data_IF_874032927197
#
_entry.id   IF_874032927197
#
_cell.length_a   1.000
_cell.length_b   1.000
_cell.length_c   1.000
_cell.angle_alpha   90.00
_cell.angle_beta   90.00
_cell.angle_gamma   90.00
#
_symmetry.space_group_name_H-M   'P 1'
#
loop_
_entity.id
_entity.type
_entity.pdbx_description
1 polymer ?
#
# COMPACT_ATOMS: atom_id res chain seq x y z
N UNK A 1 -14.91 8.90 -11.55
CA UNK A 1 -13.64 7.88 -11.13
C UNK A 1 -12.71 8.31 -9.89
N UNK A 2 -12.16 7.69 -9.35
CA UNK A 2 -11.41 8.38 -7.77
C UNK A 2 -10.01 7.70 -8.66
N UNK A 3 -8.98 8.40 -7.38
CA UNK A 3 -7.60 7.81 -7.52
C UNK A 3 -7.29 7.87 -5.89
N UNK A 4 -6.37 7.28 -5.58
CA UNK A 4 -5.72 6.85 -4.34
C UNK A 4 -5.74 8.01 -3.68
N UNK A 5 -4.81 9.44 -4.20
CA UNK A 5 -4.63 10.00 -3.60
C UNK A 5 -5.58 11.15 -3.76
N UNK A 6 -6.52 11.37 -4.21
CA UNK A 6 -8.02 11.78 -3.68
C UNK A 6 -8.28 11.56 -2.20
N UNK A 7 -8.31 10.30 -1.86
CA UNK A 7 -8.50 9.93 -0.33
C UNK A 7 -7.09 10.13 0.60
N UNK A 8 -5.63 9.74 0.02
CA UNK A 8 -4.92 9.64 0.86
C UNK A 8 -4.19 11.73 1.04
N UNK A 9 -4.44 12.41 0.29
CA UNK A 9 -3.65 13.46 0.29
C UNK A 9 -4.31 14.70 1.48
N UNK A 10 -5.86 14.58 1.47
CA UNK A 10 -5.86 15.62 2.85
C UNK A 10 -5.73 14.56 4.50
N UNK A 11 -5.42 13.24 4.26
CA UNK A 11 -4.50 12.87 5.74
C UNK A 11 -3.71 12.66 5.79
N UNK A 12 -2.53 12.97 5.30
CA UNK A 12 -0.93 12.68 5.25
C UNK A 12 -0.82 13.94 6.18
N UNK A 13 -1.08 15.33 6.46
CA UNK A 13 -0.54 16.12 7.01
C UNK A 13 -0.93 15.43 8.18
N UNK A 14 -1.88 15.57 8.55
CA UNK A 14 -2.85 15.12 10.11
C UNK A 14 -1.96 13.84 10.61
N UNK A 15 -1.81 12.67 9.53
CA UNK A 15 -0.64 12.19 10.49
C UNK A 15 0.33 12.17 11.28
N UNK A 16 1.20 13.00 10.43
CA UNK A 16 2.10 13.72 10.29
C UNK A 16 2.02 14.19 11.69
N UNK A 17 1.13 15.44 11.79
CA UNK A 17 0.81 16.13 12.80
C UNK A 17 0.93 15.27 14.39
N UNK A 18 0.34 14.43 13.86
CA UNK A 18 -0.27 13.28 15.46
C UNK A 18 1.11 12.84 15.89
N UNK A 19 2.32 12.46 15.02
CA UNK A 19 3.37 11.91 15.28
C UNK A 19 4.36 12.91 16.25
N UNK A 20 4.49 14.24 15.41
CA UNK A 20 4.80 15.71 15.42
C UNK A 20 4.50 15.89 17.04
N UNK A 21 3.32 16.07 17.21
CA UNK A 21 3.00 16.81 18.23
C UNK A 21 2.40 15.81 19.33
N UNK A 22 1.65 14.47 18.96
CA UNK A 22 0.91 13.78 19.98
C UNK A 22 2.25 12.40 20.77
N UNK A 23 3.13 12.61 19.60
CA UNK A 23 4.07 11.55 20.26
C UNK A 23 4.10 10.15 19.59
N UNK A 24 5.01 9.41 19.17
CA UNK A 24 5.68 8.14 18.61
C UNK A 24 4.49 6.87 18.68
N UNK A 25 3.90 6.95 20.06
CA UNK A 25 3.19 5.84 21.04
C UNK A 25 1.52 5.42 20.43
N UNK A 26 1.29 6.14 19.12
CA UNK A 26 0.00 6.21 18.87
C UNK A 26 -0.13 5.27 18.45
N UNK A 27 -1.57 4.20 18.39
CA UNK A 27 -2.08 3.37 17.42
C UNK A 27 -3.55 3.83 16.38
N UNK A 28 -3.12 5.19 16.40
CA UNK A 28 -4.60 5.96 15.67
C UNK A 28 -4.46 6.16 14.28
N UNK A 29 -2.86 6.64 13.91
CA UNK A 29 -2.64 6.83 13.04
C UNK A 29 -2.55 6.42 11.63
N UNK A 30 -3.97 6.23 10.94
CA UNK A 30 -4.53 5.50 10.14
C UNK A 30 -5.14 6.19 8.80
N UNK A 31 -4.78 5.69 7.89
CA UNK A 31 -4.89 7.18 6.34
C UNK A 31 -6.17 5.84 5.83
N UNK A 32 -7.21 5.87 5.13
CA UNK A 32 -8.47 5.19 4.96
C UNK A 32 -8.40 5.74 3.14
N UNK A 33 -8.55 4.51 2.15
CA UNK A 33 -8.64 4.71 1.13
C UNK A 33 -10.16 4.05 0.57
N UNK A 34 -10.99 5.09 0.29
CA UNK A 34 -12.73 5.21 -0.14
C UNK A 34 -13.25 5.32 0.94
N UNK A 35 -14.67 5.37 1.06
CA UNK A 35 -16.00 5.51 1.84
C UNK A 35 -16.60 4.99 1.68
N UNK A 36 -17.51 4.85 2.62
CA UNK A 36 -18.71 3.63 2.61
C UNK A 36 -19.50 3.81 1.45
N UNK A 37 -19.74 4.81 0.65
CA UNK A 37 -20.45 4.60 -0.29
C UNK A 37 -19.45 3.93 -1.71
N UNK A 38 -18.56 4.01 -1.35
CA UNK A 38 -17.61 2.60 -2.43
C UNK A 38 -18.15 1.96 -2.59
N UNK A 39 -18.97 0.84 -1.64
CA UNK A 39 -19.25 -0.22 -1.76
C UNK A 39 -20.07 -0.32 -2.99
N UNK A 40 -20.48 0.87 -3.16
CA UNK A 40 -21.86 0.46 -4.57
C UNK A 40 -21.07 1.14 -5.56
N UNK A 41 -19.68 1.66 -5.70
CA UNK A 41 -18.86 1.41 -7.01
C UNK A 41 -18.61 -0.02 -7.78
N UNK A 42 -19.20 0.40 -9.29
CA UNK A 42 -18.58 -0.54 -9.98
C UNK A 42 -17.27 -1.61 -9.87
N UNK A 43 -16.16 -0.37 -9.47
CA UNK A 43 -14.28 -1.24 -9.46
C UNK A 43 -14.27 -0.19 -7.65
N UNK A 44 -14.66 -0.30 -6.89
CA UNK A 44 -14.15 0.11 -5.41
C UNK A 44 -12.53 -0.06 -5.55
N UNK A 45 -12.03 1.25 -4.56
CA UNK A 45 -10.07 1.24 -4.59
C UNK A 45 -9.88 -0.20 -3.66
N UNK A 46 -9.29 -0.89 -4.87
CA UNK A 46 -8.22 -1.78 -4.09
C UNK A 46 -7.28 -1.88 -3.36
N UNK A 47 -6.58 -0.66 -2.84
CA UNK A 47 -5.94 -0.48 -1.67
C UNK A 47 -7.13 0.40 -0.69
N UNK A 48 -7.33 -0.50 0.89
CA UNK A 48 -8.09 0.17 1.49
C UNK A 48 -8.16 1.38 2.34
N UNK A 49 -6.19 1.33 2.87
CA UNK A 49 -5.57 1.93 3.93
C UNK A 49 -4.48 1.28 3.98
N UNK A 50 -4.08 2.78 4.23
CA UNK A 50 -2.37 3.00 5.61
C UNK A 50 -2.29 2.67 6.85
N UNK A 51 -2.17 1.56 7.43
CA UNK A 51 -2.32 1.72 8.82
C UNK A 51 -0.41 2.20 9.16
N UNK A 52 -0.12 3.33 10.29
CA UNK A 52 1.42 3.54 10.32
C UNK A 52 1.98 2.92 11.40
N UNK A 53 2.82 2.82 11.93
CA UNK A 53 3.46 2.80 13.29
C UNK A 53 5.06 3.43 13.09
N UNK A 54 5.52 4.32 14.15
CA UNK A 54 6.86 4.52 14.82
C UNK A 54 7.68 3.46 15.64
N UNK A 55 8.31 2.68 15.42
CA UNK A 55 9.49 1.47 16.10
C UNK A 55 10.60 1.67 16.19
N UNK A 56 11.46 2.02 17.31
CA UNK A 56 12.63 2.23 17.18
C UNK A 56 13.21 3.24 15.88
N UNK A 57 12.56 4.77 16.40
CA UNK A 57 12.72 5.41 15.48
C UNK A 57 12.59 5.21 13.62
N UNK A 58 11.98 4.11 13.48
CA UNK A 58 11.47 3.88 12.08
C UNK A 58 10.32 3.89 11.68
N UNK A 59 9.34 4.80 10.76
CA UNK A 59 8.10 4.71 10.34
C UNK A 59 7.45 3.54 9.36
N UNK A 60 6.75 2.38 10.45
CA UNK A 60 6.35 1.61 8.84
C UNK A 60 5.17 1.92 8.67
N UNK A 61 4.81 1.52 7.78
CA UNK A 61 3.67 1.26 7.00
C UNK A 61 2.70 -0.20 6.69
N UNK A 62 1.62 -0.23 7.24
CA UNK A 62 0.86 -1.84 7.53
C UNK A 62 0.17 -1.36 6.21
N UNK A 63 0.02 -1.57 4.98
CA UNK A 63 -1.29 -1.56 4.13
C UNK A 63 -1.87 -2.61 3.68
N UNK A 64 -3.09 -2.38 3.62
CA UNK A 64 -4.40 -3.69 2.95
C UNK A 64 -5.21 -3.39 1.77
N UNK A 65 -4.55 -4.55 0.62
CA UNK A 65 -5.28 -4.53 -0.62
C UNK A 65 -6.10 -5.42 -0.75
N UNK A 66 -7.59 -4.73 -1.07
CA UNK A 66 -8.87 -6.22 -1.37
C UNK A 66 -8.41 -6.85 -2.52
N UNK A 67 -7.76 -6.69 -3.43
CA UNK A 67 -8.01 -7.29 -4.66
C UNK A 67 -6.21 -6.40 -5.36
N UNK A 68 -5.48 -7.43 -6.04
CA UNK A 68 -4.22 -6.76 -6.22
C UNK A 68 -3.71 -7.47 -7.26
N UNK A 69 -2.94 -6.41 -8.64
CA UNK A 69 -2.44 -7.32 -9.81
C UNK A 69 -1.02 -7.34 -9.33
N UNK A 70 -0.97 -8.45 -9.18
CA UNK A 70 0.42 -9.04 -9.07
C UNK A 70 1.51 -8.54 -10.07
N UNK A 71 1.42 -8.65 -11.48
CA UNK A 71 2.21 -8.00 -12.14
C UNK A 71 2.33 -6.65 -12.38
N UNK A 72 1.42 -5.90 -12.67
CA UNK A 72 1.35 -4.44 -12.97
C UNK A 72 0.77 -3.25 -11.78
N UNK A 73 0.34 -3.95 -10.84
CA UNK A 73 -0.05 -3.25 -9.73
C UNK A 73 0.95 -3.21 -9.01
N UNK A 74 0.87 -4.45 -8.19
CA UNK A 74 2.26 -4.81 -6.85
C UNK A 74 3.25 -3.91 -7.51
N UNK A 75 4.04 -3.27 -8.20
CA UNK A 75 5.88 -3.26 -8.56
C UNK A 75 5.05 -1.85 -8.43
N UNK A 76 4.48 -1.12 -8.96
CA UNK A 76 4.40 0.26 -9.69
C UNK A 76 3.42 0.86 -8.55
N UNK A 77 2.70 0.03 -7.50
CA UNK A 77 2.17 0.55 -5.76
C UNK A 77 3.00 0.65 -4.92
N UNK A 78 3.92 -0.20 -4.78
CA UNK A 78 4.74 -0.74 -3.45
C UNK A 78 5.72 0.50 -3.83
N UNK A 79 6.36 1.13 -4.96
CA UNK A 79 7.06 1.97 -5.02
C UNK A 79 6.29 3.45 -4.75
N UNK A 80 5.10 3.41 -5.17
CA UNK A 80 4.76 4.94 -4.87
C UNK A 80 4.47 5.03 -3.64
N UNK A 81 3.69 4.04 -2.58
CA UNK A 81 3.93 4.09 -1.40
C UNK A 81 4.91 3.71 -0.55
N UNK A 82 6.41 3.22 -0.84
CA UNK A 82 7.54 3.57 -0.66
C UNK A 82 7.97 5.19 -0.55
N UNK A 83 7.66 5.70 -1.98
CA UNK A 83 8.19 7.09 -1.89
C UNK A 83 7.01 8.13 -0.99
N UNK A 84 6.06 7.64 -0.56
CA UNK A 84 5.23 8.50 0.15
C UNK A 84 5.41 8.29 1.83
N UNK A 85 5.95 7.19 1.77
CA UNK A 85 6.69 6.49 3.28
C UNK A 85 7.97 7.69 4.04
N UNK A 86 8.73 7.63 2.79
CA UNK A 86 10.20 8.04 2.81
C UNK A 86 10.08 9.69 2.95
N UNK A 87 9.07 10.58 2.62
CA UNK A 87 8.36 12.05 2.29
C UNK A 87 7.76 11.96 3.66
N UNK A 88 7.15 11.32 4.49
CA UNK A 88 6.09 10.91 5.89
C UNK A 88 7.38 11.04 6.95
N UNK A 89 8.23 9.85 6.49
CA UNK A 89 9.49 9.99 7.57
C UNK A 89 10.25 11.01 7.85
N UNK A 90 10.97 11.14 6.85
CA UNK A 90 11.57 12.74 6.26
C UNK A 90 10.71 13.93 7.12
N UNK A 91 9.75 14.15 7.31
CA UNK A 91 8.90 15.03 7.25
C UNK A 91 8.58 14.85 8.67
N UNK A 92 8.29 13.99 9.86
CA UNK A 92 8.37 13.57 10.86
C UNK A 92 9.75 13.41 11.87
N UNK A 93 11.08 12.97 10.62
CA UNK A 93 12.18 13.28 11.44
C UNK A 93 12.86 11.83 12.03
N UNK A 94 12.18 10.93 11.00
CA UNK A 94 12.66 9.31 11.42
C UNK A 94 12.97 8.75 10.69
N UNK A 95 13.58 7.39 10.19
CA UNK A 95 14.43 6.62 9.84
C UNK A 95 13.18 5.76 8.44
N UNK A 96 13.79 5.40 7.08
CA UNK A 96 12.53 4.60 6.55
C UNK A 96 12.52 2.91 7.32
N UNK A 97 11.78 2.21 7.37
CA UNK A 97 11.29 1.18 7.90
C UNK A 97 10.53 0.60 7.08
N UNK A 98 9.49 -0.73 7.46
CA UNK A 98 8.96 -1.28 6.17
C UNK A 98 7.55 -1.11 6.06
N UNK A 99 7.68 -1.83 4.70
CA UNK A 99 6.15 -1.95 4.28
C UNK A 99 5.81 -3.13 4.58
N UNK A 100 4.73 -3.33 5.47
CA UNK A 100 4.11 -5.06 6.02
C UNK A 100 3.01 -4.88 5.19
N UNK A 101 2.78 -5.37 4.00
CA UNK A 101 1.55 -5.51 3.12
C UNK A 101 1.03 -6.70 3.02
N UNK A 102 -0.74 -6.22 3.39
CA UNK A 102 -1.58 -7.91 3.52
C UNK A 102 -2.12 -7.53 1.60
N UNK A 103 -2.86 -8.37 1.33
CA UNK A 103 -3.66 -8.66 0.22
C UNK A 103 -4.53 -9.71 0.46
N UNK A 104 -6.04 -9.47 0.21
CA UNK A 104 -6.86 -10.62 -0.09
C UNK A 104 -7.04 -11.22 -1.23
N UNK A 105 -6.72 -10.42 -2.38
CA UNK A 105 -6.89 -10.98 -3.74
C UNK A 105 -5.67 -11.03 -4.59
N UNK A 106 -4.21 -11.28 -3.80
CA UNK A 106 -3.21 -11.00 -4.96
C UNK A 106 -3.56 -11.99 -5.84
N UNK A 107 -2.87 -11.65 -7.35
CA UNK A 107 -3.77 -12.69 -8.16
C UNK A 107 -2.55 -11.97 -9.91
N UNK A 108 -2.52 -12.87 -10.69
CA UNK A 108 -1.92 -12.97 -12.18
C UNK A 108 -3.26 -12.95 -12.98
N UNK A 109 -3.01 -11.94 -14.37
CA UNK A 109 -4.18 -12.57 -14.93
C UNK A 109 -3.81 -13.17 -15.98
N UNK A 110 -4.67 -13.90 -16.84
CA UNK A 110 -4.34 -15.35 -17.80
C UNK A 110 -3.15 -15.04 -18.93
N UNK A 111 -3.20 -13.61 -19.40
CA UNK A 111 -2.46 -13.19 -20.63
C UNK A 111 -1.23 -12.54 -20.02
N UNK A 112 -0.91 -12.61 -18.74
CA UNK A 112 0.23 -12.61 -17.57
C UNK A 112 1.32 -13.39 -17.85
N UNK A 113 0.45 -14.64 -17.36
CA UNK A 113 0.48 -16.20 -16.81
C UNK A 113 2.32 -16.76 -17.88
N UNK A 114 2.14 -16.50 -19.11
CA UNK A 114 3.34 -17.06 -19.78
C UNK A 114 4.81 -15.95 -19.26
N UNK A 115 4.18 -15.06 -19.31
CA UNK A 115 5.46 -13.92 -18.95
C UNK A 115 6.11 -13.93 -17.39
N UNK A 116 5.13 -14.29 -16.59
CA UNK A 116 5.20 -14.48 -15.05
C UNK A 116 6.32 -15.40 -14.94
N UNK A 117 5.83 -16.58 -15.91
CA UNK A 117 6.80 -17.72 -15.89
C UNK A 117 7.65 -17.90 -16.20
N UNK A 118 7.90 -16.49 -17.24
CA UNK A 118 9.50 -16.59 -18.33
C UNK A 118 10.23 -15.73 -17.20
N UNK A 119 9.83 -14.37 -16.62
CA UNK A 119 10.72 -13.76 -15.44
C UNK A 119 10.76 -14.55 -14.43
N UNK A 120 10.22 -15.25 -13.90
CA UNK A 120 10.63 -16.79 -12.61
C UNK A 120 11.43 -17.56 -13.55
N UNK A 121 12.07 -17.61 -14.14
CA UNK A 121 12.45 -19.00 -14.91
C UNK A 121 11.89 -20.56 -14.57
N UNK A 122 11.06 -20.46 -14.01
CA UNK A 122 10.01 -21.35 -14.38
C UNK A 122 9.64 -21.86 -15.32
N UNK A 123 9.75 -23.27 -15.70
CA UNK A 123 9.84 -24.03 -17.05
C UNK A 123 8.23 -24.61 -16.53
N UNK A 124 7.91 -24.74 -17.93
CA UNK A 124 6.25 -25.42 -18.05
C UNK A 124 7.08 -26.81 -17.29
N UNK A 125 6.90 -27.40 -16.67
CA UNK A 125 6.45 -28.62 -16.74
C UNK A 125 5.33 -29.11 -17.95
N UNK A 126 5.58 -29.38 -19.20
CA UNK A 126 5.24 -30.12 -19.71
C UNK A 126 4.76 -31.31 -18.77
N UNK A 127 3.81 -31.22 -18.88
CA UNK A 127 3.03 -33.11 -18.14
C UNK A 127 2.48 -33.60 -19.20
N UNK A 128 3.22 -34.76 -18.71
CA UNK A 128 3.16 -35.90 -19.79
C UNK A 128 1.53 -36.55 -19.66
#
# INVERSE_FOLDING_TARGET
>A
EYTYGQYLEPQIAEVIRMYQEDGFETNQAYMTVGDPKAVYLADPPCLRGIDTRIKEGKLHFIVYFRSWDLWNGLPANLGAIQLLKEYMASSIGVEDGEIIAASKGLHLYDYVWELAQLRTMRRQQMER
#
